data_IF_869771042315
#
_entry.id   IF_869771042315
#
_cell.length_a   1.000
_cell.length_b   1.000
_cell.length_c   1.000
_cell.angle_alpha   90.00
_cell.angle_beta   90.00
_cell.angle_gamma   90.00
#
_symmetry.space_group_name_H-M   'P 1'
#
loop_
_entity.id
_entity.type
_entity.pdbx_description
1 polymer ?
#
# COMPACT_ATOMS: atom_id res chain seq x y z
N UNK A 1 16.84 -3.55 22.06
CA UNK A 1 15.75 -3.31 21.81
C UNK A 1 15.39 -1.98 20.50
N UNK A 2 16.39 -1.24 19.99
CA UNK A 2 16.46 -0.94 19.05
C UNK A 2 16.59 -1.36 17.34
N UNK A 3 17.28 -2.96 17.64
CA UNK A 3 17.40 -3.75 16.21
C UNK A 3 16.02 -4.51 16.32
N UNK A 4 15.19 -4.83 17.44
CA UNK A 4 14.31 -5.27 17.15
C UNK A 4 12.99 -4.53 16.54
N UNK A 5 13.01 -3.55 16.74
CA UNK A 5 12.23 -2.07 16.81
C UNK A 5 12.35 -2.30 15.04
N UNK A 6 13.88 -2.23 14.62
CA UNK A 6 14.32 -1.86 13.10
C UNK A 6 13.65 -3.00 12.28
N UNK A 7 13.63 -4.17 12.86
CA UNK A 7 12.88 -5.59 12.08
C UNK A 7 11.25 -5.67 12.47
N UNK A 8 10.63 -5.26 13.44
CA UNK A 8 9.50 -5.06 13.35
C UNK A 8 8.94 -3.98 12.08
N UNK A 9 9.71 -2.60 12.57
CA UNK A 9 9.54 -1.73 11.39
C UNK A 9 9.75 -2.24 9.51
N UNK A 10 10.98 -3.23 9.44
CA UNK A 10 11.02 -3.63 8.40
C UNK A 10 9.77 -4.54 7.89
N UNK A 11 9.62 -5.63 8.47
CA UNK A 11 8.25 -6.84 8.54
C UNK A 11 7.45 -5.59 8.06
N UNK A 12 7.01 -4.81 8.90
CA UNK A 12 5.38 -4.04 8.50
C UNK A 12 5.95 -3.35 7.03
N UNK A 13 7.03 -2.68 7.04
CA UNK A 13 7.45 -2.13 5.59
C UNK A 13 7.27 -3.06 4.41
N UNK A 14 7.53 -4.15 4.65
CA UNK A 14 7.99 -5.04 3.70
C UNK A 14 6.14 -5.66 3.01
N UNK A 15 5.30 -5.74 4.48
CA UNK A 15 4.32 -5.94 3.94
C UNK A 15 3.22 -5.04 3.27
N UNK A 16 3.41 -3.46 3.74
CA UNK A 16 3.20 -2.48 2.88
C UNK A 16 3.36 -2.96 1.26
N UNK A 17 4.66 -2.83 1.55
CA UNK A 17 5.14 -3.05 -0.45
C UNK A 17 4.69 -3.92 -1.00
N UNK A 18 3.96 -4.81 -0.10
CA UNK A 18 3.42 -6.28 -1.26
C UNK A 18 1.82 -5.67 -1.31
N UNK A 19 1.39 -5.15 -0.48
CA UNK A 19 -0.14 -4.57 -0.47
C UNK A 19 0.18 -3.22 -1.73
N UNK A 20 1.19 -2.43 -1.63
CA UNK A 20 1.64 -1.43 -2.90
C UNK A 20 1.44 -2.07 -3.98
N UNK A 21 2.34 -3.23 -4.41
CA UNK A 21 2.85 -3.74 -5.63
C UNK A 21 1.27 -4.34 -6.06
N UNK A 22 0.35 -5.08 -5.13
CA UNK A 22 -1.19 -5.47 -5.71
C UNK A 22 -1.52 -4.72 -6.33
N UNK A 23 -1.69 -3.46 -5.73
CA UNK A 23 -2.82 -2.08 -6.46
C UNK A 23 -1.99 -1.16 -7.35
N UNK A 24 -0.26 -1.54 -7.31
CA UNK A 24 -0.37 -0.66 -8.41
C UNK A 24 -0.26 -2.06 -10.00
N UNK A 25 -0.31 -2.75 -9.90
CA UNK A 25 -0.78 -4.06 -10.77
C UNK A 25 -2.07 -4.13 -11.40
N UNK A 26 -3.06 -3.76 -10.55
CA UNK A 26 -4.42 -3.61 -10.14
C UNK A 26 -4.80 -2.11 -11.10
N UNK A 27 -3.82 -1.20 -10.84
CA UNK A 27 -3.98 0.25 -11.30
C UNK A 27 -3.98 0.50 -12.92
N UNK A 28 -2.53 -0.44 -13.24
CA UNK A 28 -2.15 -0.33 -14.89
C UNK A 28 -3.05 -1.47 -15.60
N UNK A 29 -3.85 -2.52 -14.65
CA UNK A 29 -4.58 -3.40 -15.39
C UNK A 29 -6.53 -2.49 -16.33
N UNK A 30 -6.55 -1.61 -14.84
CA UNK A 30 -7.74 -0.56 -15.20
C UNK A 30 -7.07 0.28 -15.85
N UNK A 31 -6.11 0.75 -16.26
CA UNK A 31 -5.48 2.14 -17.05
C UNK A 31 -5.22 1.34 -18.53
N UNK A 32 -4.75 0.01 -18.95
CA UNK A 32 -5.03 -0.44 -20.06
C UNK A 32 -6.14 -0.65 -20.55
N UNK A 33 -7.05 -1.14 -19.59
CA UNK A 33 -8.88 -1.11 -19.99
C UNK A 33 -8.99 0.10 -20.48
N UNK A 34 -8.76 1.38 -20.10
CA UNK A 34 -9.53 2.57 -20.18
C UNK A 34 -8.33 3.30 -21.61
N UNK A 35 -7.96 2.76 -22.35
CA UNK A 35 -6.94 3.10 -23.17
C UNK A 35 -6.22 3.97 -23.21
N UNK A 36 -5.41 4.20 -21.88
CA UNK A 36 -4.48 5.87 -21.20
C UNK A 36 -3.68 4.59 -20.54
N UNK A 37 -2.40 4.79 -20.34
CA UNK A 37 -1.59 4.03 -19.68
C UNK A 37 -0.99 5.08 -18.49
N UNK A 38 -1.08 6.55 -19.08
CA UNK A 38 -0.75 7.50 -17.89
C UNK A 38 -1.46 7.62 -16.78
N UNK A 39 -2.81 7.20 -17.14
CA UNK A 39 -3.85 6.91 -15.97
C UNK A 39 -3.71 6.08 -14.57
N UNK A 40 -2.62 5.24 -14.80
CA UNK A 40 -2.36 4.45 -13.61
C UNK A 40 -1.48 4.46 -12.57
N UNK A 41 -1.12 5.74 -12.55
CA UNK A 41 -0.78 6.62 -11.01
C UNK A 41 -1.86 7.23 -10.49
N UNK A 42 -2.96 7.59 -11.09
CA UNK A 42 -4.39 8.39 -10.53
C UNK A 42 -5.08 7.43 -10.29
N UNK A 43 -5.27 5.87 -11.12
CA UNK A 43 -6.12 4.99 -10.22
C UNK A 43 -5.33 4.34 -9.19
N UNK A 44 -3.87 4.32 -8.70
CA UNK A 44 -3.58 4.07 -7.65
C UNK A 44 -3.66 4.73 -6.68
N UNK A 45 -3.54 5.65 -6.72
CA UNK A 45 -4.23 6.61 -5.48
C UNK A 45 -5.20 6.89 -5.12
N UNK A 46 -6.26 6.53 -6.31
CA UNK A 46 -7.96 6.49 -5.91
C UNK A 46 -7.85 5.39 -4.92
N UNK A 47 -7.23 4.14 -5.25
CA UNK A 47 -8.01 2.61 -4.98
C UNK A 47 -7.01 2.29 -3.50
N UNK A 48 -5.83 3.01 -3.45
CA UNK A 48 -5.20 2.91 -2.16
C UNK A 48 -5.82 3.78 -0.98
N UNK A 49 -6.44 2.37 -0.09
CA UNK A 49 -6.56 2.88 1.27
C UNK A 49 -5.70 4.02 2.00
N UNK A 50 -6.62 4.90 2.90
CA UNK A 50 -6.22 5.69 3.37
C UNK A 50 -5.10 5.28 4.84
N UNK A 51 -5.34 4.42 5.21
CA UNK A 51 -5.09 3.63 6.25
C UNK A 51 -3.62 3.07 5.66
N UNK A 52 -3.54 2.72 4.64
CA UNK A 52 -2.51 1.55 4.19
C UNK A 52 -1.27 3.06 3.78
N UNK A 53 -1.76 4.33 3.49
CA UNK A 53 -0.62 5.45 3.41
C UNK A 53 -0.25 6.17 4.81
N UNK A 54 -1.41 5.62 5.97
CA UNK A 54 -0.85 6.23 7.11
C UNK A 54 0.66 5.55 7.83
N UNK A 55 -0.08 4.30 7.96
CA UNK A 55 0.69 2.79 8.13
C UNK A 55 2.18 2.65 7.38
N UNK A 56 2.37 2.99 6.25
CA UNK A 56 3.01 3.42 5.32
C UNK A 56 4.23 4.47 5.65
N UNK A 57 3.71 5.82 6.26
CA UNK A 57 4.62 6.87 7.37
C UNK A 57 4.66 6.37 8.23
N UNK A 58 3.56 5.34 8.78
CA UNK A 58 4.26 5.16 10.35
C UNK A 58 5.69 4.26 10.71
N UNK A 59 6.07 3.75 9.19
CA UNK A 59 6.98 2.51 9.11
C UNK A 59 8.06 3.46 8.65
N UNK A 60 8.10 4.77 7.98
CA UNK A 60 9.04 4.95 7.22
C UNK A 60 9.63 5.97 8.73
N UNK A 61 8.66 6.84 9.38
CA UNK A 61 9.27 7.23 10.74
C UNK A 61 10.33 6.76 11.98
N UNK A 62 9.10 5.10 12.12
CA UNK A 62 9.95 4.13 12.57
C UNK A 62 11.31 4.16 12.12
N UNK A 63 11.16 3.39 11.02
CA UNK A 63 12.81 2.74 10.37
C UNK A 63 13.93 4.14 10.85
N UNK A 64 13.82 5.25 10.52
CA UNK A 64 14.34 6.64 10.50
C UNK A 64 14.95 6.30 11.98
N UNK A 65 14.05 6.47 12.77
CA UNK A 65 13.82 6.23 14.36
C UNK A 65 14.83 5.49 14.89
N UNK A 66 14.74 4.00 14.28
CA UNK A 66 15.37 2.76 14.86
C UNK A 66 16.93 3.39 14.10
N UNK A 67 17.15 3.32 12.93
CA UNK A 67 18.85 3.85 12.39
C UNK A 67 19.67 4.81 13.02
N UNK A 68 18.32 6.25 13.69
CA UNK A 68 19.29 6.74 14.56
C UNK A 68 18.99 6.53 15.39
N UNK A 69 18.48 6.08 16.20
CA UNK A 69 18.68 5.60 17.75
C UNK A 69 20.52 4.51 17.91
N UNK A 70 20.34 3.24 16.21
CA UNK A 70 21.26 2.82 16.85
C UNK A 70 22.21 3.41 16.68
N UNK A 71 22.50 4.96 15.29
CA UNK A 71 23.75 5.11 15.19
C UNK A 71 24.02 6.59 16.14
N UNK A 72 23.04 6.38 17.22
CA UNK A 72 23.56 7.41 18.12
C UNK A 72 24.36 6.67 19.32
N UNK A 73 23.60 5.53 19.78
CA UNK A 73 23.62 4.69 21.08
C UNK A 73 24.88 4.08 20.60
N UNK A 74 24.94 3.52 19.25
CA UNK A 74 26.02 2.54 19.65
C UNK A 74 26.73 2.53 18.53
N UNK A 75 26.79 3.76 17.65
CA UNK A 75 27.83 4.22 17.19
C UNK A 75 27.88 4.25 15.62
N UNK A 76 28.48 5.25 14.98
CA UNK A 76 28.72 5.22 13.65
C UNK A 76 28.20 3.76 12.57
N UNK A 77 29.68 2.90 13.45
CA UNK A 77 29.87 1.65 12.25
C UNK A 77 28.78 0.78 12.61
N UNK A 78 27.40 0.82 13.29
CA UNK A 78 26.44 -0.12 13.55
C UNK A 78 25.57 0.43 13.06
N UNK A 79 25.38 2.03 12.79
CA UNK A 79 24.69 3.12 12.62
C UNK A 79 24.28 2.82 10.89
N UNK A 80 25.82 2.29 10.11
CA UNK A 80 25.47 2.19 8.63
C UNK A 80 25.04 0.83 8.14
N UNK A 81 25.42 -0.41 9.53
CA UNK A 81 24.82 -2.08 9.44
C UNK A 81 22.73 -1.49 9.66
N UNK A 82 22.83 -0.62 10.18
CA UNK A 82 21.30 -0.35 10.72
C UNK A 82 20.63 0.53 9.06
N UNK A 83 21.49 1.29 8.68
CA UNK A 83 20.74 1.85 7.58
C UNK A 83 20.70 0.50 6.53
N UNK A 84 21.85 -0.52 6.20
CA UNK A 84 21.59 -1.20 5.40
C UNK A 84 20.54 -1.94 5.44
N UNK A 85 20.67 -2.92 6.65
CA UNK A 85 18.98 -3.38 7.15
C UNK A 85 17.62 -3.05 6.93
N UNK A 86 17.74 -1.84 7.37
CA UNK A 86 16.52 -0.85 7.11
C UNK A 86 16.43 -0.59 5.53
N UNK A 87 17.34 -0.72 4.09
CA UNK A 87 16.60 -0.79 3.22
C UNK A 87 16.42 -2.42 2.49
N UNK A 88 17.21 -3.14 3.23
CA UNK A 88 17.52 -5.08 2.28
C UNK A 88 15.92 -5.47 3.41
N UNK A 89 15.85 -5.45 4.29
CA UNK A 89 15.01 -6.42 5.63
C UNK A 89 13.30 -5.70 4.46
N UNK A 90 12.98 -4.69 4.33
CA UNK A 90 11.70 -4.44 3.63
C UNK A 90 11.25 -5.32 2.62
N UNK A 91 12.26 -5.22 1.73
CA UNK A 91 12.75 -6.04 0.67
C UNK A 91 12.64 -7.57 0.78
N UNK A 92 13.48 -8.19 1.57
CA UNK A 92 13.15 -9.16 1.74
C UNK A 92 11.74 -9.95 2.70
N UNK A 93 11.44 -9.28 3.27
CA UNK A 93 10.10 -9.31 3.98
C UNK A 93 8.79 -9.24 2.56
N UNK A 94 9.06 -8.33 2.04
CA UNK A 94 8.07 -8.49 0.70
C UNK A 94 8.20 -9.55 -0.13
N UNK A 95 9.85 -10.24 -0.01
CA UNK A 95 8.99 -11.63 -0.64
C UNK A 95 9.18 -12.84 -0.27
N UNK A 96 9.77 -12.80 1.23
CA UNK A 96 9.36 -14.00 1.66
C UNK A 96 8.01 -14.60 2.54
N UNK A 97 7.51 -13.11 2.87
CA UNK A 97 6.42 -13.01 3.58
C UNK A 97 5.05 -13.16 2.78
N UNK A 98 4.17 -14.09 3.17
CA UNK A 98 2.48 -13.96 2.92
C UNK A 98 1.69 -12.64 3.21
N UNK A 99 0.97 -12.05 3.05
CA UNK A 99 0.32 -11.77 1.94
C UNK A 99 1.18 -11.28 0.62
N UNK A 100 1.50 -12.11 -0.54
CA UNK A 100 2.36 -11.34 -1.61
C UNK A 100 1.44 -11.04 -2.72
N UNK A 101 2.03 -10.17 -3.29
CA UNK A 101 1.31 -9.28 -4.15
C UNK A 101 0.76 -10.13 -5.30
N UNK A 102 -0.58 -9.64 -5.14
CA UNK A 102 -2.05 -9.76 -5.58
C UNK A 102 -3.24 -10.97 -5.20
N UNK A 103 -3.00 -10.26 -3.88
CA UNK A 103 -3.90 -10.80 -3.16
C UNK A 103 -5.12 -10.51 -2.91
N UNK A 104 -6.16 -11.18 -3.29
CA UNK A 104 -7.81 -10.82 -3.23
C UNK A 104 -8.38 -10.69 -2.24
N UNK A 105 -8.17 -10.88 -1.33
CA UNK A 105 -8.98 -10.21 0.38
C UNK A 105 -8.35 -9.60 0.58
N UNK A 106 -6.95 -8.47 -0.38
CA UNK A 106 -6.95 -7.33 0.14
C UNK A 106 -7.26 -6.39 -0.97
N UNK A 107 -7.46 -6.77 -1.86
CA UNK A 107 -7.94 -6.15 -3.05
C UNK A 107 -9.95 -5.84 -3.12
N UNK A 108 -10.12 -7.30 -2.53
CA UNK A 108 -11.63 -6.72 -1.61
C UNK A 108 -11.77 -5.71 -0.12
N UNK A 109 -10.89 -5.59 0.38
CA UNK A 109 -10.68 -4.94 1.14
C UNK A 109 -10.23 -3.15 1.04
N UNK A 110 -9.58 -2.89 0.19
CA UNK A 110 -9.35 -2.13 -0.89
C UNK A 110 -10.64 -1.66 -1.29
N UNK A 111 -11.68 -2.46 -2.15
CA UNK A 111 -12.97 -2.06 -2.73
C UNK A 111 -14.02 -1.80 -1.71
N UNK A 112 -13.85 -2.23 -0.87
CA UNK A 112 -14.89 -1.63 0.36
C UNK A 112 -14.49 -0.45 1.24
N UNK A 113 -13.41 -0.23 1.02
CA UNK A 113 -12.89 1.62 1.56
C UNK A 113 -12.89 2.31 -0.05
N UNK A 114 -12.93 1.71 -1.00
CA UNK A 114 -12.96 2.64 -1.98
C UNK A 114 -15.10 3.41 -2.05
N UNK A 115 -15.65 2.16 -1.42
CA UNK A 115 -17.27 2.53 -1.22
C UNK A 115 -17.28 3.38 -0.10
N UNK A 116 -16.66 2.99 0.92
CA UNK A 116 -16.60 4.06 2.24
C UNK A 116 -16.20 5.15 1.95
N UNK A 117 -14.86 5.39 1.35
CA UNK A 117 -14.36 6.88 0.81
C UNK A 117 -15.69 7.40 -0.10
N UNK A 118 -16.17 6.90 -0.57
CA UNK A 118 -17.21 7.58 -1.76
C UNK A 118 -18.23 7.76 -0.71
N UNK A 119 -18.47 6.96 -0.38
CA UNK A 119 -20.18 7.62 0.95
C UNK A 119 -19.77 9.05 1.72
N UNK A 120 -18.43 8.63 2.27
CA UNK A 120 -18.87 10.12 2.73
C UNK A 120 -17.97 11.40 1.97
N UNK A 121 -17.41 11.12 0.96
CA UNK A 121 -17.19 12.27 -0.36
C UNK A 121 -18.95 12.81 -0.58
N UNK A 122 -19.65 11.74 -0.88
CA UNK A 122 -20.84 12.40 -1.26
C UNK A 122 -21.45 12.91 -0.24
N UNK A 123 -21.31 12.83 1.23
CA UNK A 123 -21.53 13.31 2.33
C UNK A 123 -21.45 14.60 2.75
N UNK A 124 -20.18 14.89 2.12
CA UNK A 124 -19.45 16.21 2.55
C UNK A 124 -18.93 17.04 1.40
N UNK A 125 -19.18 16.97 0.20
CA UNK A 125 -19.28 17.58 -0.70
C UNK A 125 -20.53 17.78 -1.79
N UNK A 126 -21.45 16.91 -1.79
CA UNK A 126 -22.49 16.77 -2.73
C UNK A 126 -22.49 16.97 -3.90
N UNK A 127 -20.94 16.38 -4.22
CA UNK A 127 -20.71 16.57 -6.02
C UNK A 127 -19.76 15.63 -6.16
N UNK A 128 -20.16 14.30 -5.40
CA UNK A 128 -19.33 13.01 -5.67
C UNK A 128 -20.22 12.47 -6.86
N UNK A 129 -19.96 12.15 -8.00
CA UNK A 129 -20.96 11.56 -9.25
C UNK A 129 -21.14 10.09 -8.67
N UNK A 130 -21.72 9.83 -8.27
CA UNK A 130 -22.07 8.07 -7.62
C UNK A 130 -22.26 7.36 -9.22
N UNK A 131 -22.18 7.68 -10.40
CA UNK A 131 -21.58 7.28 -11.42
C UNK A 131 -19.85 6.53 -11.91
N UNK A 132 -19.14 7.64 -11.18
CA UNK A 132 -17.86 7.51 -11.15
C UNK A 132 -17.44 6.42 -10.18
N UNK A 133 -18.08 5.98 -8.98
CA UNK A 133 -17.76 5.10 -7.76
C UNK A 133 -18.39 3.87 -8.83
N UNK A 134 -19.52 3.43 -9.15
CA UNK A 134 -19.81 2.37 -9.90
C UNK A 134 -19.02 2.04 -10.82
N UNK A 135 -18.52 2.54 -11.81
CA UNK A 135 -17.55 2.66 -12.60
C UNK A 135 -16.41 2.47 -12.23
N UNK A 136 -15.60 2.77 -11.46
CA UNK A 136 -14.11 2.57 -10.74
C UNK A 136 -13.99 1.04 -10.07
N UNK A 137 -15.61 0.66 -9.27
CA UNK A 137 -15.88 -0.89 -8.74
C UNK A 137 -15.91 -1.71 -9.97
N UNK A 138 -16.90 -1.05 -11.09
CA UNK A 138 -16.75 -2.11 -11.80
C UNK A 138 -15.39 -2.44 -13.02
N UNK A 139 -14.73 -1.04 -13.26
CA UNK A 139 -13.40 -1.17 -13.82
C UNK A 139 -12.38 -2.15 -13.30
N UNK A 140 -12.71 -1.97 -11.55
CA UNK A 140 -12.03 -3.02 -10.61
C UNK A 140 -12.37 -4.70 -11.14
N UNK A 141 -13.35 -4.62 -11.04
CA UNK A 141 -14.17 -6.28 -11.08
C UNK A 141 -14.20 -6.34 -12.75
N UNK A 142 -13.64 -5.48 -13.58
CA UNK A 142 -13.06 -6.28 -14.79
C UNK A 142 -11.86 -6.02 -14.88
N UNK A 143 -11.14 -5.84 -14.33
CA UNK A 143 -9.85 -5.92 -13.90
C UNK A 143 -9.30 -6.83 -13.61
N UNK A 144 -9.91 -7.42 -12.51
CA UNK A 144 -9.94 -8.51 -11.36
C UNK A 144 -11.29 -9.11 -11.37
N UNK A 145 -11.55 -9.86 -12.36
CA UNK A 145 -12.81 -10.56 -12.25
C UNK A 145 -13.12 -11.37 -11.01
N UNK A 146 -12.40 -11.89 -10.63
CA UNK A 146 -12.11 -13.12 -9.24
C UNK A 146 -12.98 -12.21 -7.79
N UNK A 147 -12.88 -10.76 -8.07
CA UNK A 147 -13.48 -10.00 -7.25
C UNK A 147 -15.29 -10.56 -7.40
N UNK A 148 -15.43 -10.41 -8.42
CA UNK A 148 -16.89 -10.57 -8.44
C UNK A 148 -17.61 -11.72 -7.56
N UNK A 149 -16.86 -13.05 -7.46
CA UNK A 149 -17.29 -13.55 -5.98
C UNK A 149 -17.27 -13.70 -4.84
N UNK A 150 -16.66 -12.56 -4.14
CA UNK A 150 -16.48 -12.17 -3.14
C UNK A 150 -16.89 -10.54 -2.63
N UNK A 151 -17.78 -9.84 -3.49
CA UNK A 151 -18.35 -8.28 -3.53
C UNK A 151 -19.73 -8.67 -3.43
#
# INVERSE_FOLDING_TARGET
>A
MLWVALVIGAMLGGKCLSFVATLAETAACMAAQSGSLGLAASYQDSITPSWLRGLMGFCFIELTGAVSGIWYFEGWILGLAGLGAAIILPAIFHHAMPPRAGSILFLRSAAYTLATQFHERRRTDGTAPAATSKEMISRLISAKPELARYL
#
